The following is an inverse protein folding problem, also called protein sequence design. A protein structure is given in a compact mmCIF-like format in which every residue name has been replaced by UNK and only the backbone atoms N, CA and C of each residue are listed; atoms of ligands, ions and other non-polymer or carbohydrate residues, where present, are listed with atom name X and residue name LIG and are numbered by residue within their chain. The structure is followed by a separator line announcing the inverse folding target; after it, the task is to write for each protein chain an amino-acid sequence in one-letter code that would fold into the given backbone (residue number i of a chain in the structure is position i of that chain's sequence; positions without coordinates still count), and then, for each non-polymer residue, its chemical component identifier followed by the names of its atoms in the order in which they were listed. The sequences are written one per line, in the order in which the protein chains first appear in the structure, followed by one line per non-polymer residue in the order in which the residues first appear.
data_IF_375740069039
#
_entry.id   IF_375740069039
#
_cell.length_a   1.000
_cell.length_b   1.000
_cell.length_c   1.000
_cell.angle_alpha   90.00
_cell.angle_beta   90.00
_cell.angle_gamma   90.00
#
_symmetry.space_group_name_H-M   'P 1'
#
loop_
_entity.id
_entity.type
_entity.pdbx_description
1 polymer ?
#
# COMPACT_ATOMS: atom_id res chain seq x y z
N UNK A 1 1.72 -32.21 -6.45
CA UNK A 1 1.78 -32.68 -7.99
C UNK A 1 1.27 -34.34 -7.98
N UNK A 2 0.47 -34.05 -8.85
CA UNK A 2 -0.89 -35.31 -8.81
C UNK A 2 -0.78 -35.90 -10.55
N UNK A 3 0.12 -34.91 -11.10
CA UNK A 3 -0.26 -35.31 -12.66
C UNK A 3 0.72 -36.36 -13.13
N UNK A 4 0.53 -36.88 -14.37
CA UNK A 4 0.84 -37.92 -15.40
C UNK A 4 2.14 -36.97 -16.15
N UNK A 5 2.16 -36.19 -16.22
CA UNK A 5 3.42 -35.56 -17.28
C UNK A 5 4.65 -34.99 -16.16
N UNK A 6 6.10 -35.18 -16.80
CA UNK A 6 6.74 -35.04 -16.13
C UNK A 6 7.08 -33.20 -15.81
N UNK A 7 7.39 -32.56 -14.54
CA UNK A 7 6.99 -31.32 -14.25
C UNK A 7 8.99 -31.31 -13.63
N UNK A 8 8.84 -29.89 -13.80
CA UNK A 8 10.92 -29.62 -13.12
C UNK A 8 10.42 -28.71 -12.69
N UNK A 9 11.18 -28.62 -11.56
CA UNK A 9 11.18 -26.83 -10.75
C UNK A 9 12.23 -26.89 -10.89
N UNK A 10 12.91 -25.15 -11.26
CA UNK A 10 13.99 -24.81 -11.39
C UNK A 10 14.85 -25.86 -11.91
N UNK A 11 14.42 -26.43 -12.88
CA UNK A 11 15.47 -27.66 -13.76
C UNK A 11 15.37 -28.95 -13.24
N UNK A 12 14.90 -29.43 -12.41
CA UNK A 12 14.85 -30.06 -11.25
C UNK A 12 13.97 -31.44 -11.92
N UNK A 13 13.56 -32.81 -11.58
CA UNK A 13 11.99 -33.08 -12.45
C UNK A 13 11.90 -33.35 -10.90
N UNK A 14 10.49 -33.50 -10.45
CA UNK A 14 9.89 -32.75 -9.58
C UNK A 14 8.99 -34.81 -9.10
N UNK A 15 8.59 -35.42 -8.24
CA UNK A 15 8.06 -36.33 -8.30
C UNK A 15 6.58 -36.53 -7.76
N UNK A 16 5.38 -37.35 -8.33
CA UNK A 16 4.15 -36.80 -7.99
C UNK A 16 4.17 -37.15 -6.25
N UNK A 17 3.30 -36.61 -5.92
CA UNK A 17 2.97 -36.74 -4.36
C UNK A 17 3.81 -36.54 -3.31
N UNK A 18 5.08 -35.48 -3.78
CA UNK A 18 5.91 -35.10 -2.96
C UNK A 18 5.78 -33.57 -2.77
N UNK A 19 5.62 -32.83 -1.54
CA UNK A 19 5.87 -31.17 -1.32
C UNK A 19 7.45 -31.02 -1.66
N UNK A 20 7.28 -29.40 -2.65
CA UNK A 20 8.05 -28.79 -3.02
C UNK A 20 8.17 -27.36 -2.61
N UNK A 21 9.04 -26.65 -2.51
CA UNK A 21 9.28 -24.95 -2.08
C UNK A 21 9.34 -24.73 -3.45
N UNK A 22 8.41 -23.98 -3.57
CA UNK A 22 8.50 -22.84 -4.79
C UNK A 22 8.10 -21.53 -4.03
N UNK A 23 9.54 -20.74 -4.55
CA UNK A 23 9.79 -19.55 -3.91
C UNK A 23 10.38 -18.40 -4.91
N UNK A 24 10.57 -17.30 -4.26
CA UNK A 24 11.12 -16.11 -5.44
C UNK A 24 12.11 -16.67 -6.30
N UNK A 25 11.82 -16.38 -7.31
CA UNK A 25 12.73 -17.07 -8.45
C UNK A 25 12.83 -18.15 -9.18
N UNK A 26 12.03 -18.91 -8.03
CA UNK A 26 11.61 -20.56 -8.67
C UNK A 26 10.47 -20.26 -10.29
N UNK A 27 11.00 -21.25 -10.88
CA UNK A 27 10.27 -21.88 -12.11
C UNK A 27 10.07 -23.10 -12.28
N UNK A 28 8.37 -23.60 -13.03
CA UNK A 28 7.72 -24.86 -12.80
C UNK A 28 7.89 -24.68 -14.69
N UNK A 29 8.18 -25.85 -15.41
CA UNK A 29 8.55 -26.08 -16.92
C UNK A 29 7.60 -28.12 -16.45
N UNK A 30 6.83 -27.56 -18.08
CA UNK A 30 6.63 -29.21 -18.23
C UNK A 30 6.98 -29.15 -20.12
N UNK A 31 6.83 -30.27 -20.57
CA UNK A 31 7.14 -30.42 -22.07
C UNK A 31 6.12 -29.92 -22.69
N UNK A 32 4.64 -29.48 -22.01
CA UNK A 32 3.79 -29.04 -22.73
C UNK A 32 2.88 -28.15 -22.58
N UNK A 33 3.50 -26.69 -21.59
CA UNK A 33 3.50 -25.84 -21.54
C UNK A 33 4.37 -24.92 -21.30
N UNK A 34 3.56 -23.62 -21.20
CA UNK A 34 4.42 -22.08 -21.09
C UNK A 34 5.17 -22.34 -19.46
N UNK A 35 6.75 -22.31 -19.61
CA UNK A 35 7.11 -22.05 -18.16
C UNK A 35 6.43 -20.94 -17.14
N UNK A 36 5.68 -21.67 -15.60
CA UNK A 36 5.65 -21.08 -15.10
C UNK A 36 6.42 -20.53 -14.04
N UNK A 37 6.17 -18.88 -13.87
CA UNK A 37 7.17 -17.97 -13.07
C UNK A 37 6.47 -17.96 -11.62
N UNK A 38 7.14 -17.92 -10.36
CA UNK A 38 6.66 -17.45 -9.07
C UNK A 38 6.29 -16.46 -8.81
N UNK A 39 6.47 -15.31 -9.52
CA UNK A 39 5.89 -14.09 -9.96
C UNK A 39 3.92 -14.20 -10.84
N UNK A 40 4.37 -14.79 -11.52
CA UNK A 40 2.97 -15.05 -12.36
C UNK A 40 1.55 -15.88 -11.44
N UNK A 41 2.20 -17.15 -10.51
CA UNK A 41 1.33 -17.47 -9.40
C UNK A 41 1.20 -16.30 -8.51
N UNK A 42 1.89 -15.92 -7.76
CA UNK A 42 2.20 -14.68 -6.56
C UNK A 42 0.90 -13.21 -7.36
N UNK A 43 1.06 -13.29 -8.39
CA UNK A 43 0.20 -11.99 -9.30
C UNK A 43 -0.93 -12.29 -9.76
N UNK A 44 -1.19 -13.52 -9.44
CA UNK A 44 -2.43 -14.17 -9.77
C UNK A 44 -3.48 -14.07 -7.94
N UNK A 45 -2.96 -14.29 -7.17
CA UNK A 45 -3.23 -13.85 -5.80
C UNK A 45 -3.03 -12.85 -5.19
N UNK A 46 -2.18 -12.06 -5.88
CA UNK A 46 -2.23 -10.50 -5.77
C UNK A 46 -3.00 -9.33 -5.98
N UNK A 47 -3.29 -9.90 -7.32
CA UNK A 47 -5.04 -8.82 -7.90
C UNK A 47 -6.09 -10.02 -6.99
N UNK A 48 -6.32 -10.69 -6.52
CA UNK A 48 -7.57 -11.18 -5.79
C UNK A 48 -7.06 -10.28 -4.42
N UNK A 49 -6.10 -10.17 -4.07
CA UNK A 49 -6.20 -9.49 -2.70
C UNK A 49 -6.40 -7.65 -2.99
N UNK A 50 -5.99 -7.11 -4.24
CA UNK A 50 -6.54 -5.79 -4.88
C UNK A 50 -8.07 -5.99 -5.13
N UNK A 51 -8.59 -6.91 -5.38
CA UNK A 51 -10.02 -7.11 -5.20
C UNK A 51 -10.92 -6.68 -4.02
N UNK A 52 -9.74 -6.80 -2.66
CA UNK A 52 -10.37 -6.62 -1.33
C UNK A 52 -11.05 -5.08 -1.50
N UNK A 53 -12.27 -5.21 -0.98
CA UNK A 53 -12.91 -3.50 -1.14
C UNK A 53 -11.54 -2.79 0.01
N UNK A 54 -11.26 -1.74 0.11
CA UNK A 54 -10.62 -1.08 0.96
C UNK A 54 -11.64 -0.02 1.63
N UNK A 55 -12.21 -0.48 2.95
CA UNK A 55 -13.05 0.62 3.40
C UNK A 55 -11.66 1.70 4.66
N UNK A 56 -12.47 3.14 4.28
CA UNK A 56 -12.19 3.81 5.55
C UNK A 56 -13.65 4.28 6.31
N UNK A 57 -13.41 4.12 7.82
CA UNK A 57 -14.55 4.32 8.72
C UNK A 57 -14.44 5.35 9.73
N UNK A 58 -14.72 6.84 9.77
CA UNK A 58 -14.26 7.60 10.59
C UNK A 58 -15.88 7.51 11.63
N UNK A 59 -15.82 7.41 13.27
CA UNK A 59 -16.90 7.52 13.69
C UNK A 59 -16.63 8.38 14.67
N UNK A 60 -17.53 9.42 15.16
CA UNK A 60 -17.47 10.33 16.09
C UNK A 60 -16.58 11.04 16.05
N UNK A 61 -15.55 11.67 15.18
CA UNK A 61 -14.24 11.66 15.23
C UNK A 61 -13.81 13.57 15.74
N UNK A 62 -13.66 13.94 16.58
CA UNK A 62 -13.52 15.03 17.13
C UNK A 62 -12.11 15.88 17.31
N UNK A 63 -11.76 17.33 16.83
CA UNK A 63 -10.59 17.41 17.48
C UNK A 63 -10.62 18.98 17.85
N UNK A 64 -10.23 19.46 18.62
CA UNK A 64 -10.18 20.86 18.71
C UNK A 64 -8.65 21.35 19.17
N UNK A 65 -8.38 22.68 18.87
CA UNK A 65 -7.19 23.21 18.95
C UNK A 65 -7.33 23.90 20.37
N UNK A 66 -5.87 23.65 21.11
CA UNK A 66 -5.99 24.59 22.55
C UNK A 66 -6.47 25.81 22.48
N UNK A 67 -6.86 25.98 23.28
CA UNK A 67 -7.65 27.98 23.18
C UNK A 67 -8.00 28.01 22.33
N UNK A 68 -8.90 27.09 21.58
CA UNK A 68 -9.68 27.67 20.42
C UNK A 68 -10.74 26.83 20.42
N UNK A 69 -11.87 27.59 20.22
CA UNK A 69 -13.39 26.76 19.65
C UNK A 69 -12.96 26.11 18.15
N UNK A 70 -11.81 26.41 17.35
CA UNK A 70 -11.67 25.83 15.86
C UNK A 70 -11.24 24.45 16.33
N UNK A 71 -11.43 23.49 15.17
CA UNK A 71 -11.11 22.45 15.06
C UNK A 71 -12.35 21.39 13.78
N UNK A 72 -12.28 19.83 14.30
CA UNK A 72 -13.55 19.05 13.83
C UNK A 72 -14.12 18.88 14.43
N UNK A 73 -15.42 19.51 14.34
CA UNK A 73 -16.50 19.15 14.99
C UNK A 73 -16.96 17.44 14.59
N UNK A 74 -18.27 16.90 15.83
CA UNK A 74 -18.44 15.27 15.27
C UNK A 74 -18.73 15.25 13.77
N UNK A 75 -17.78 14.36 13.47
CA UNK A 75 -18.10 13.98 12.11
C UNK A 75 -18.04 12.23 12.26
N UNK A 76 -18.88 11.88 11.08
CA UNK A 76 -18.91 10.56 10.86
C UNK A 76 -18.99 10.30 9.09
N UNK A 77 -18.09 9.34 8.84
CA UNK A 77 -17.37 9.46 7.51
C UNK A 77 -17.36 7.92 6.88
N UNK A 78 -17.84 7.36 5.74
CA UNK A 78 -17.82 6.27 5.52
C UNK A 78 -17.30 6.26 4.19
N UNK A 79 -15.88 5.60 3.55
CA UNK A 79 -15.90 4.88 2.17
C UNK A 79 -15.43 3.99 1.63
N UNK A 80 -15.36 3.49 0.10
CA UNK A 80 -15.11 2.42 -0.23
C UNK A 80 -13.73 2.56 -1.21
N UNK A 81 -12.70 1.86 -1.06
CA UNK A 81 -11.91 2.07 -2.22
C UNK A 81 -12.67 2.03 -3.68
N UNK A 82 -12.01 2.72 -4.74
CA UNK A 82 -12.51 2.96 -5.52
C UNK A 82 -13.39 4.69 -6.11
N UNK A 83 -13.04 5.12 -4.65
CA UNK A 83 -14.05 6.32 -4.85
C UNK A 83 -12.92 7.22 -5.08
N UNK A 84 -13.40 8.48 -5.04
CA UNK A 84 -12.57 9.95 -5.38
C UNK A 84 -13.19 10.82 -4.54
N UNK A 85 -12.71 11.47 -3.48
CA UNK A 85 -13.63 11.98 -2.51
C UNK A 85 -13.00 13.71 -2.36
N UNK A 86 -13.56 14.83 -2.10
CA UNK A 86 -13.43 16.09 -2.74
C UNK A 86 -13.89 16.34 -1.56
N UNK A 87 -12.88 17.49 -1.12
CA UNK A 87 -13.21 17.74 0.64
C UNK A 87 -13.18 19.53 -0.15
N UNK A 88 -14.16 19.80 0.21
CA UNK A 88 -14.68 20.95 -0.78
C UNK A 88 -14.89 22.07 0.84
N UNK A 89 -14.53 23.49 0.72
CA UNK A 89 -15.13 25.13 1.89
C UNK A 89 -13.62 25.89 1.67
N UNK A 90 -14.21 26.91 2.34
CA UNK A 90 -13.31 28.36 2.07
C UNK A 90 -11.92 28.30 2.62
N UNK A 91 -10.79 29.25 2.66
CA UNK A 91 -9.58 28.76 3.93
C UNK A 91 -10.09 28.93 5.37
N UNK A 92 -8.85 28.22 5.88
CA UNK A 92 -9.11 28.14 7.19
C UNK A 92 -10.24 27.36 7.76
N UNK A 93 -11.22 26.71 7.18
CA UNK A 93 -12.32 26.01 7.84
C UNK A 93 -12.02 24.40 8.19
N UNK A 94 -10.47 24.27 7.98
CA UNK A 94 -10.10 22.72 8.62
C UNK A 94 -9.89 21.50 7.72
N UNK A 95 -10.17 21.68 6.71
CA UNK A 95 -10.10 20.52 5.32
C UNK A 95 -8.59 19.88 5.74
N UNK A 96 -7.33 20.32 5.88
CA UNK A 96 -5.74 19.92 6.09
C UNK A 96 -6.36 19.07 7.24
N UNK A 97 -6.56 19.73 8.05
CA UNK A 97 -6.96 18.96 9.57
C UNK A 97 -7.56 17.77 9.29
N UNK A 98 -8.69 17.72 8.66
CA UNK A 98 -9.65 16.51 8.64
C UNK A 98 -8.74 15.61 7.93
N UNK A 99 -7.80 16.04 6.93
CA UNK A 99 -7.04 14.87 6.07
C UNK A 99 -5.98 14.51 6.91
N UNK A 100 -5.45 15.46 7.80
CA UNK A 100 -4.56 15.25 8.41
C UNK A 100 -5.08 14.27 9.81
N UNK A 101 -6.49 14.26 9.71
CA UNK A 101 -6.88 12.82 11.10
C UNK A 101 -7.32 11.76 10.36
N UNK A 102 -7.43 12.03 9.20
CA UNK A 102 -7.62 10.45 8.40
C UNK A 102 -7.14 9.75 7.81
N UNK A 103 -5.74 10.47 7.36
CA UNK A 103 -4.10 10.09 7.18
C UNK A 103 -3.48 9.48 8.47
N UNK A 104 -4.23 9.66 9.47
CA UNK A 104 -3.24 9.24 10.71
C UNK A 104 -1.92 9.82 10.93
N UNK A 105 -1.87 11.33 10.51
CA UNK A 105 -0.91 12.27 11.08
C UNK A 105 -1.12 13.14 12.35
N UNK A 106 -2.56 13.42 12.32
CA UNK A 106 -3.05 13.56 14.15
C UNK A 106 -4.17 12.68 14.70
N UNK A 107 -3.81 12.86 15.52
CA UNK A 107 -4.49 11.70 16.63
C UNK A 107 -5.81 12.83 16.94
N UNK A 108 -7.12 12.26 16.77
CA UNK A 108 -8.33 12.87 17.44
C UNK A 108 -8.32 12.94 18.52
N UNK A 109 -9.14 14.07 19.37
CA UNK A 109 -9.40 13.76 21.02
C UNK A 109 -10.20 13.07 20.73
N UNK A 110 -11.21 12.55 20.49
CA UNK A 110 -12.55 11.75 20.70
C UNK A 110 -12.78 10.83 19.06
N UNK A 111 -13.90 9.75 19.19
CA UNK A 111 -13.49 8.91 18.10
C UNK A 111 -12.99 8.35 17.31
N UNK A 112 -13.22 7.22 16.60
CA UNK A 112 -12.23 6.66 15.84
C UNK A 112 -11.97 6.50 14.28
N UNK A 113 -11.00 6.31 13.29
CA UNK A 113 -10.87 6.35 12.34
C UNK A 113 -9.87 4.66 11.67
N UNK A 114 -11.19 4.24 11.23
CA UNK A 114 -10.53 2.52 11.39
C UNK A 114 -10.52 2.43 9.17
N UNK A 115 -9.74 1.61 8.92
CA UNK A 115 -8.98 1.22 7.87
C UNK A 115 -10.00 -0.31 7.81
N UNK A 116 -10.56 -0.90 7.34
CA UNK A 116 -10.83 -2.45 7.14
C UNK A 116 -11.21 -2.67 8.53
N UNK A 117 -11.48 -1.82 9.57
CA UNK A 117 -11.69 -2.54 10.87
C UNK A 117 -10.54 -2.27 11.43
N UNK A 118 -9.58 -2.01 11.04
CA UNK A 118 -8.25 -1.36 11.90
C UNK A 118 -8.05 -0.63 12.21
N UNK A 119 -8.23 0.26 13.75
CA UNK A 119 -7.95 1.42 14.10
C UNK A 119 -6.45 2.26 13.80
N UNK A 120 -6.57 3.00 13.12
CA UNK A 120 -5.29 3.89 12.61
C UNK A 120 -4.37 4.20 13.98
N UNK A 121 -5.08 4.51 14.95
CA UNK A 121 -4.31 4.74 15.83
C UNK A 121 -3.68 4.19 17.37
N UNK A 122 -3.94 2.76 17.00
CA UNK A 122 -3.74 1.54 17.34
C UNK A 122 -1.86 1.60 17.46
N UNK A 123 -2.03 0.96 18.13
CA UNK A 123 -0.53 0.21 17.64
C UNK A 123 -0.07 -1.16 16.90
N UNK A 124 -1.36 -1.81 17.16
CA UNK A 124 -1.82 -3.43 16.30
C UNK A 124 -2.33 -2.60 14.86
N UNK A 125 -2.65 -1.33 14.62
CA UNK A 125 -3.28 -0.70 13.44
C UNK A 125 -2.11 -0.57 12.80
N UNK A 126 -1.38 0.16 13.59
CA UNK A 126 0.03 1.07 12.62
C UNK A 126 0.65 -0.02 12.32
N UNK A 127 0.97 -1.42 12.64
CA UNK A 127 1.51 -2.43 12.10
C UNK A 127 0.52 -3.12 10.71
N UNK A 128 -0.45 -3.05 10.98
CA UNK A 128 -1.40 -3.82 10.00
C UNK A 128 -1.54 -2.91 8.67
N UNK A 129 -1.80 -1.39 9.37
CA UNK A 129 -2.00 -0.63 7.86
C UNK A 129 -0.40 -0.15 7.42
N UNK A 130 0.47 -0.18 7.73
CA UNK A 130 1.75 0.48 7.13
C UNK A 130 1.96 0.44 5.76
N UNK A 131 2.12 1.02 4.87
CA UNK A 131 2.04 1.29 3.88
C UNK A 131 0.74 0.93 3.27
N UNK A 132 -0.35 1.51 3.55
CA UNK A 132 -1.86 1.32 3.28
C UNK A 132 -2.00 2.70 2.43
N UNK A 133 -1.95 3.73 3.56
CA UNK A 133 -1.74 4.83 3.14
C UNK A 133 -0.82 5.62 2.61
N UNK A 134 -1.14 6.20 1.39
CA UNK A 134 0.05 7.41 0.85
C UNK A 134 -0.99 8.41 0.80
N UNK A 135 0.68 9.47 1.38
CA UNK A 135 0.26 10.87 1.93
C UNK A 135 0.55 11.44 1.02
N UNK A 136 0.02 12.90 0.00
CA UNK A 136 1.15 13.52 -0.49
C UNK A 136 0.33 14.95 0.19
N UNK A 137 1.76 15.91 0.81
CA UNK A 137 2.01 17.17 1.44
C UNK A 137 1.17 18.23 0.57
N UNK A 138 0.88 19.01 0.68
CA UNK A 138 0.61 20.45 0.21
C UNK A 138 1.66 20.86 -0.37
N UNK A 139 2.79 21.41 0.40
CA UNK A 139 4.31 21.18 0.32
C UNK A 139 4.95 20.29 -0.34
N UNK A 140 6.06 20.14 -1.08
CA UNK A 140 6.80 19.19 -1.75
C UNK A 140 7.42 18.78 -0.58
N UNK A 141 7.87 17.68 -0.47
CA UNK A 141 9.05 17.06 0.59
C UNK A 141 10.30 16.90 -0.22
N UNK A 142 10.60 17.61 -1.55
CA UNK A 142 11.84 16.96 -2.60
C UNK A 142 13.06 17.67 -1.46
N UNK A 143 14.15 16.95 -1.95
CA UNK A 143 15.52 17.41 -1.55
C UNK A 143 15.84 17.89 -2.60
N UNK A 144 16.07 19.34 -3.07
CA UNK A 144 17.00 19.98 -4.05
C UNK A 144 18.11 19.63 -4.04
N UNK A 145 18.99 19.06 -3.54
CA UNK A 145 20.32 18.88 -3.88
C UNK A 145 20.34 17.29 -4.39
N UNK A 146 19.16 16.46 -4.58
CA UNK A 146 18.94 15.25 -4.87
C UNK A 146 18.18 15.30 -6.37
N UNK A 147 18.80 14.08 -7.12
CA UNK A 147 18.21 14.21 -8.63
C UNK A 147 16.75 13.66 -8.26
N UNK A 148 16.06 13.81 -9.00
CA UNK A 148 14.34 13.35 -9.18
C UNK A 148 14.97 11.60 -9.24
N UNK A 149 15.70 10.96 -9.54
CA UNK A 149 15.63 9.44 -9.14
C UNK A 149 15.96 9.25 -8.18
N UNK A 150 17.36 9.79 -7.32
CA UNK A 150 17.38 9.64 -6.22
C UNK A 150 16.09 9.94 -5.45
N UNK A 151 15.39 11.47 -5.30
CA UNK A 151 14.37 11.18 -4.38
C UNK A 151 13.33 10.46 -3.90
N UNK A 152 13.07 9.72 -5.57
CA UNK A 152 12.07 8.51 -5.77
C UNK A 152 12.66 7.63 -5.37
N UNK A 153 14.18 7.47 -5.84
CA UNK A 153 14.70 5.23 -4.87
C UNK A 153 15.13 5.74 -3.50
N UNK A 154 15.16 7.22 -2.91
CA UNK A 154 15.24 7.05 -1.52
C UNK A 154 13.56 6.95 -0.89
N UNK A 155 12.87 7.65 -1.12
CA UNK A 155 11.49 7.93 -0.93
C UNK A 155 10.45 6.09 -0.80
N UNK A 156 11.19 5.46 -2.30
CA UNK A 156 11.05 4.22 -2.09
C UNK A 156 11.21 3.19 -1.13
N UNK A 157 12.86 3.51 -1.11
CA UNK A 157 13.60 2.69 0.24
C UNK A 157 13.17 2.64 1.07
N UNK A 158 12.38 3.92 2.29
CA UNK A 158 11.63 4.13 3.32
C UNK A 158 10.50 3.74 3.45
N UNK A 159 9.73 3.52 2.31
CA UNK A 159 8.14 3.05 1.95
C UNK A 159 8.24 1.57 2.11
N UNK A 160 9.03 0.92 1.39
CA UNK A 160 8.75 -0.30 0.75
C UNK A 160 9.91 -1.40 1.23
N UNK A 161 10.08 -1.28 2.80
CA UNK A 161 11.14 -2.08 3.14
C UNK A 161 11.81 -3.13 3.02
N UNK A 162 10.74 -4.15 2.69
CA UNK A 162 10.86 -5.44 2.41
C UNK A 162 11.74 -5.68 0.73
N UNK A 163 11.56 -4.77 0.06
CA UNK A 163 12.08 -4.73 -1.31
C UNK A 163 13.47 -4.78 -1.25
N UNK A 164 13.94 -6.24 -2.05
CA UNK A 164 15.25 -6.33 -2.94
C UNK A 164 15.89 -4.78 -3.62
N UNK A 165 17.37 -4.48 -3.41
CA UNK A 165 17.44 -3.58 -4.26
C UNK A 165 17.36 -3.59 -5.41
N UNK A 166 16.92 -4.81 -6.53
CA UNK A 166 17.21 -5.06 -7.92
C UNK A 166 15.88 -4.26 -8.23
N UNK A 167 14.78 -4.79 -7.01
CA UNK A 167 13.13 -4.64 -7.44
C UNK A 167 12.86 -3.03 -6.89
N UNK A 168 13.45 -2.98 -6.08
CA UNK A 168 13.33 -1.12 -5.88
C UNK A 168 13.78 -0.65 -6.53
N UNK A 169 14.95 -0.45 -7.23
CA UNK A 169 15.19 0.23 -8.55
C UNK A 169 14.34 -0.33 -10.05
N UNK A 170 14.14 -0.97 -10.17
CA UNK A 170 12.84 -1.74 -11.57
C UNK A 170 11.49 -0.68 -10.85
N UNK A 171 11.15 -0.74 -9.49
CA UNK A 171 9.98 0.46 -9.22
C UNK A 171 10.09 2.05 -9.73
N UNK A 172 10.94 1.98 -9.11
CA UNK A 172 11.68 3.92 -9.64
C UNK A 172 11.69 3.80 -11.12
N UNK A 173 12.37 3.24 -11.82
CA UNK A 173 12.45 3.18 -13.08
C UNK A 173 11.30 2.90 -14.00
N UNK A 174 10.36 1.88 -13.41
CA UNK A 174 9.38 1.84 -13.97
C UNK A 174 8.40 3.51 -14.09
N UNK A 175 8.24 3.82 -12.30
CA UNK A 175 7.85 5.05 -12.38
C UNK A 175 8.42 6.02 -13.22
N UNK A 176 9.31 6.63 -13.32
CA UNK A 176 10.07 7.55 -14.22
C UNK A 176 9.36 7.42 -15.49
N UNK A 177 9.64 5.68 -16.23
CA UNK A 177 8.38 5.90 -17.14
C UNK A 177 7.25 6.07 -17.86
N UNK A 178 7.00 5.81 -16.53
CA UNK A 178 5.16 5.90 -16.58
C UNK A 178 4.66 7.24 -16.16
N UNK A 179 5.55 8.46 -15.80
CA UNK A 179 5.77 9.37 -16.11
C UNK A 179 6.24 10.34 -17.06
N UNK A 180 7.09 9.81 -18.15
CA UNK A 180 7.70 10.26 -19.18
C UNK A 180 8.57 11.34 -18.54
N UNK A 181 9.66 10.74 -17.70
CA UNK A 181 10.69 11.31 -16.77
C UNK A 181 11.94 10.85 -17.45
#
# INVERSE_FOLDING_TARGET
YSGKEDLFLNGQNISPEQTYIFDHGSTIRSSGTNTIYYNDVNSVFTEEAFKLKISIDATDVCLRFKNSDNGIQKLNFHEESGNLVGILGGSGVGKTTLLNVLSGITKPQSGEVLINGFNLYSEKGKINLRGVIGFVPQDDLLIEELTVYQNLYYNARMCLDNLPEIRLKEVVNKTLLDLDL
#
